data_IF_217705389688
#
_entry.id   IF_217705389688
#
_cell.length_a   1.000
_cell.length_b   1.000
_cell.length_c   1.000
_cell.angle_alpha   90.00
_cell.angle_beta   90.00
_cell.angle_gamma   90.00
#
_symmetry.space_group_name_H-M   'P 1'
#
loop_
_entity.id
_entity.type
_entity.pdbx_description
1 polymer ?
#
# COMPACT_ATOMS: atom_id res chain seq x y z
N UNK A 1 -7.09 1.09 -27.48
CA UNK A 1 -6.55 0.86 -25.81
C UNK A 1 -4.96 0.65 -26.12
N UNK A 2 -4.05 0.98 -25.09
CA UNK A 2 -2.63 0.79 -25.68
C UNK A 2 -2.34 -0.30 -24.58
N UNK A 3 -1.85 -1.06 -24.69
CA UNK A 3 -1.01 -2.41 -23.86
C UNK A 3 0.52 -1.89 -23.02
N UNK A 4 0.13 -1.83 -21.95
CA UNK A 4 0.92 -1.51 -20.77
C UNK A 4 1.66 -3.19 -20.59
N UNK A 5 2.88 -3.01 -20.32
CA UNK A 5 3.56 -3.66 -20.20
C UNK A 5 4.60 -3.90 -18.42
N UNK A 6 3.70 -4.20 -17.91
CA UNK A 6 4.50 -4.03 -16.32
C UNK A 6 5.37 -5.17 -15.57
N UNK A 7 5.69 -5.37 -14.71
CA UNK A 7 6.18 -6.19 -13.92
C UNK A 7 5.18 -6.84 -12.93
N UNK A 8 4.99 -7.67 -12.18
CA UNK A 8 3.65 -8.14 -11.05
C UNK A 8 3.41 -6.90 -10.43
N UNK A 9 5.29 -6.45 -9.70
CA UNK A 9 5.18 -5.79 -8.24
C UNK A 9 4.41 -4.28 -8.82
N UNK A 10 4.64 -4.03 -9.93
CA UNK A 10 4.89 -2.53 -10.82
C UNK A 10 2.74 -2.73 -10.59
N UNK A 11 1.99 -3.85 -11.28
CA UNK A 11 0.74 -3.89 -11.72
C UNK A 11 -0.25 -3.87 -10.07
N UNK A 12 0.57 -4.28 -9.41
CA UNK A 12 0.10 -4.76 -7.84
C UNK A 12 -0.14 -3.21 -7.25
N UNK A 13 1.05 -2.73 -7.45
CA UNK A 13 1.03 -0.86 -6.62
C UNK A 13 0.69 -0.57 -7.30
N UNK A 14 0.20 0.03 -8.55
CA UNK A 14 -0.53 0.38 -9.49
C UNK A 14 -1.82 0.13 -9.65
N UNK A 15 -2.89 -1.06 -9.26
CA UNK A 15 -3.63 -1.25 -8.68
C UNK A 15 -4.21 -1.39 -7.15
N UNK A 16 -3.21 -0.90 -6.29
CA UNK A 16 -2.91 -0.86 -4.78
C UNK A 16 -3.71 0.95 -4.73
N UNK A 17 -2.82 1.36 -5.53
CA UNK A 17 -3.19 3.15 -5.23
C UNK A 17 -4.18 3.48 -6.37
N UNK A 18 -5.11 2.66 -6.82
CA UNK A 18 -6.08 2.99 -7.88
C UNK A 18 -7.12 3.06 -6.96
N UNK A 19 -7.08 2.24 -5.80
CA UNK A 19 -8.21 1.30 -5.46
C UNK A 19 -8.75 2.22 -4.07
N UNK A 20 -9.89 2.98 -4.06
CA UNK A 20 -10.99 3.69 -3.79
C UNK A 20 -12.06 3.27 -2.76
N UNK A 21 -12.44 3.78 -2.23
CA UNK A 21 -13.67 3.22 -1.41
C UNK A 21 -14.45 4.63 -1.18
N UNK A 22 -16.01 4.68 -1.17
CA UNK A 22 -16.70 5.55 -0.52
C UNK A 22 -16.99 4.99 1.22
N UNK A 23 -16.93 6.31 1.49
CA UNK A 23 -17.41 6.52 3.26
C UNK A 23 -18.62 6.15 3.58
N UNK A 24 -18.79 6.18 4.95
CA UNK A 24 -20.75 6.65 5.35
C UNK A 24 -21.51 8.04 5.00
N UNK A 25 -20.34 8.78 5.16
CA UNK A 25 -20.49 10.44 4.80
C UNK A 25 -20.25 10.51 3.55
N UNK A 26 -20.32 9.67 2.38
CA UNK A 26 -20.12 9.97 1.02
C UNK A 26 -18.99 10.75 0.37
N UNK A 27 -17.69 10.67 1.38
CA UNK A 27 -16.23 10.91 1.14
C UNK A 27 -16.00 9.59 -0.09
N UNK A 28 -15.18 9.77 -0.60
CA UNK A 28 -14.18 8.93 -1.50
C UNK A 28 -12.64 8.99 -0.90
N UNK A 29 -12.23 7.95 -0.36
CA UNK A 29 -11.18 7.73 0.17
C UNK A 29 -10.11 6.79 -0.49
N UNK A 30 -8.78 6.71 -0.27
CA UNK A 30 -8.14 5.75 -0.76
C UNK A 30 -8.59 4.49 0.09
N UNK A 31 -8.77 3.28 0.02
CA UNK A 31 -8.79 1.92 0.12
C UNK A 31 -7.59 1.14 0.78
N UNK A 32 -6.17 1.53 0.39
CA UNK A 32 -4.77 1.12 0.66
C UNK A 32 -4.53 2.79 1.26
N UNK A 33 -4.51 2.82 1.89
CA UNK A 33 -3.82 4.34 2.91
C UNK A 33 -2.35 4.39 2.38
N UNK A 34 -1.61 3.59 2.83
CA UNK A 34 0.06 3.22 2.45
C UNK A 34 0.25 2.03 2.50
N UNK A 35 1.86 1.57 2.30
CA UNK A 35 2.27 0.86 2.54
C UNK A 35 3.43 0.98 3.74
N UNK A 36 3.28 -0.17 5.01
CA UNK A 36 4.93 -0.41 5.83
C UNK A 36 5.96 -1.16 5.29
N UNK A 37 7.04 -0.15 4.77
CA UNK A 37 8.53 -1.29 4.77
C UNK A 37 9.39 -1.47 5.40
N UNK A 38 9.94 -2.59 5.43
CA UNK A 38 10.89 -2.95 6.01
C UNK A 38 11.43 -3.43 4.62
N UNK A 39 12.83 -3.21 3.58
CA UNK A 39 13.63 -3.23 2.60
C UNK A 39 14.40 -4.22 2.69
N UNK A 40 14.47 -5.70 2.54
CA UNK A 40 15.87 -6.29 2.15
C UNK A 40 15.80 -7.01 0.80
N UNK A 41 16.76 -7.87 -0.31
CA UNK A 41 17.21 -8.40 -0.75
C UNK A 41 16.31 -8.56 -1.51
N UNK A 42 15.27 -9.56 -1.06
CA UNK A 42 13.76 -10.29 -1.35
C UNK A 42 12.60 -9.03 -1.85
N UNK A 43 12.69 -7.86 -1.35
CA UNK A 43 11.57 -7.24 -1.27
C UNK A 43 12.01 -6.12 -2.47
N UNK A 44 12.98 -5.38 -1.85
CA UNK A 44 13.32 -4.16 -2.57
C UNK A 44 13.55 -3.62 -4.35
N UNK A 45 14.41 -4.79 -4.77
CA UNK A 45 14.49 -4.74 -6.19
C UNK A 45 13.17 -4.72 -6.93
N UNK A 46 12.14 -5.27 -6.78
CA UNK A 46 10.61 -5.47 -7.44
C UNK A 46 10.01 -4.20 -6.61
N UNK A 47 9.64 -4.85 -5.77
CA UNK A 47 8.53 -3.59 -4.71
C UNK A 47 9.13 -2.17 -4.59
N UNK A 48 9.77 -2.34 -3.75
CA UNK A 48 10.82 -0.93 -3.38
C UNK A 48 11.09 0.14 -5.09
N UNK A 49 11.18 -0.58 -5.87
CA UNK A 49 11.18 0.33 -7.19
C UNK A 49 9.21 0.85 -7.85
N UNK A 50 8.60 -0.35 -7.57
CA UNK A 50 7.50 0.13 -8.09
C UNK A 50 6.62 0.91 -6.85
N UNK A 51 6.74 0.80 -5.71
CA UNK A 51 6.55 1.67 -4.54
C UNK A 51 7.10 3.03 -4.45
N UNK A 52 8.23 3.25 -5.25
CA UNK A 52 8.94 5.35 -4.91
C UNK A 52 8.06 5.23 -6.23
N UNK A 53 7.61 4.59 -7.23
CA UNK A 53 6.87 5.67 -8.58
C UNK A 53 5.56 5.68 -8.27
N UNK A 54 4.84 4.92 -7.41
CA UNK A 54 3.87 5.61 -7.16
C UNK A 54 3.76 6.11 -5.54
N UNK A 55 4.32 7.23 -5.05
CA UNK A 55 4.58 7.27 -3.62
C UNK A 55 3.70 8.54 -3.62
N UNK A 56 3.98 9.54 -3.91
CA UNK A 56 2.37 10.66 -4.48
C UNK A 56 0.96 9.54 -3.94
N UNK A 57 0.42 8.70 -4.54
CA UNK A 57 -0.76 8.07 -4.50
C UNK A 57 -0.53 6.96 -3.41
N UNK A 58 0.54 6.22 -3.04
CA UNK A 58 0.46 5.46 -2.75
C UNK A 58 1.77 5.51 -1.30
N UNK A 59 1.71 6.14 -0.05
CA UNK A 59 2.92 6.53 0.39
C UNK A 59 3.83 5.11 0.81
N UNK A 60 4.68 5.21 1.54
CA UNK A 60 5.74 4.38 1.88
C UNK A 60 6.22 4.95 2.92
N UNK A 61 5.86 3.98 4.08
CA UNK A 61 6.48 4.47 5.34
C UNK A 61 7.23 3.63 6.10
N UNK A 62 8.69 3.94 6.52
CA UNK A 62 9.82 3.47 7.11
C UNK A 62 9.40 2.51 8.38
N UNK A 63 9.36 1.07 8.14
CA UNK A 63 9.02 0.55 9.03
C UNK A 63 10.48 -0.19 9.94
N UNK A 64 10.71 -0.54 11.35
CA UNK A 64 11.42 -0.81 11.80
C UNK A 64 11.66 -2.47 12.58
N UNK A 65 10.57 -2.46 12.52
CA UNK A 65 10.01 -3.92 13.30
C UNK A 65 8.68 -4.75 12.59
N UNK A 66 8.57 -6.11 12.16
CA UNK A 66 7.76 -6.68 11.48
C UNK A 66 6.83 -6.67 11.57
N UNK A 67 6.45 -7.46 13.38
CA UNK A 67 5.70 -7.03 14.32
C UNK A 67 4.92 -5.70 14.55
N UNK A 68 5.75 -4.62 14.69
CA UNK A 68 5.02 -3.78 14.88
C UNK A 68 4.35 -3.27 13.81
N UNK A 69 4.97 -2.81 12.41
CA UNK A 69 4.26 -2.34 11.26
C UNK A 69 2.75 -3.60 11.12
N UNK A 70 3.10 -5.05 11.32
CA UNK A 70 1.29 -5.58 11.04
C UNK A 70 0.43 -4.91 12.56
N UNK A 71 1.16 -5.14 13.77
CA UNK A 71 0.04 -4.47 14.47
C UNK A 71 -0.53 -2.75 14.10
N UNK A 72 0.91 -1.81 13.69
CA UNK A 72 -0.27 -0.80 13.17
C UNK A 72 -0.64 -0.88 11.91
N UNK A 73 -0.81 -1.66 11.20
CA UNK A 73 -1.76 -1.97 9.93
C UNK A 73 -3.08 -2.46 10.66
N UNK A 74 -3.03 -3.44 11.50
CA UNK A 74 -4.36 -3.56 12.01
C UNK A 74 -5.18 -2.97 12.64
N UNK A 75 -4.49 -2.10 13.82
CA UNK A 75 -4.98 -0.81 14.58
C UNK A 75 -5.65 -0.26 13.41
N UNK A 76 -4.69 0.78 12.28
CA UNK A 76 -5.53 1.35 11.28
C UNK A 76 -6.81 0.78 11.01
N UNK A 77 -6.84 -0.20 10.47
CA UNK A 77 -7.75 -1.07 10.30
C UNK A 77 -8.60 -1.09 10.95
N UNK A 78 -8.55 -1.65 11.98
CA UNK A 78 -9.60 -1.10 13.06
C UNK A 78 -10.64 -0.37 13.08
N UNK A 79 -9.64 0.96 13.32
CA UNK A 79 -9.66 2.69 13.31
C UNK A 79 -10.69 2.56 12.39
N UNK A 80 -10.84 2.34 11.27
CA UNK A 80 -11.15 2.32 9.69
C UNK A 80 -12.51 1.43 9.81
N UNK A 81 -13.14 0.76 10.50
CA UNK A 81 -14.19 0.09 10.47
C UNK A 81 -13.99 -1.39 9.74
N UNK A 82 -12.67 -1.43 9.42
CA UNK A 82 -12.37 -2.74 8.59
C UNK A 82 -12.41 -2.35 7.00
N UNK A 83 -13.04 -0.45 6.98
CA UNK A 83 -13.33 -0.37 5.25
C UNK A 83 -11.99 -0.21 4.63
N UNK A 84 -10.82 0.41 5.24
CA UNK A 84 -9.64 0.43 4.70
C UNK A 84 -8.74 -0.25 5.04
N UNK A 85 -7.12 -0.36 4.41
CA UNK A 85 -6.46 -0.81 4.76
C UNK A 85 -4.76 -0.35 4.72
N UNK A 86 -4.02 -0.82 5.52
CA UNK A 86 -2.49 -0.37 5.19
C UNK A 86 -1.91 -1.51 5.08
N UNK A 87 -1.17 -1.69 3.84
CA UNK A 87 -0.01 -3.05 3.42
C UNK A 87 1.18 -3.46 3.79
N UNK A 88 1.95 -3.95 3.72
CA UNK A 88 3.24 -4.31 4.35
C UNK A 88 4.01 -5.10 3.84
N UNK A 89 5.21 -5.04 4.10
CA UNK A 89 6.38 -5.65 3.20
C UNK A 89 7.50 -5.85 3.84
N UNK A 90 8.75 -7.13 3.73
CA UNK A 90 9.39 -6.98 4.72
C UNK A 90 10.80 -7.84 3.73
#
# INVERSE_FOLDING_TARGET
MTTHRLTMAQALVQHLAALRIETADGSVQPYCAGVFAIFGHGNVAGLGEALYAHQKLLPTYRAHNEQGMAHAAIAYSKAQFRQRIMAVTT
#
